data_IF_012412142663
#
_entry.id   IF_012412142663
#
_cell.length_a   1.000
_cell.length_b   1.000
_cell.length_c   1.000
_cell.angle_alpha   90.00
_cell.angle_beta   90.00
_cell.angle_gamma   90.00
#
_symmetry.space_group_name_H-M   'P 1'
#
loop_
_entity.id
_entity.type
_entity.pdbx_description
1 polymer ?
#
# COMPACT_ATOMS: atom_id res chain seq x y z
N UNK A 1 39.48 42.76 7.92
CA UNK A 1 39.98 41.31 6.93
C UNK A 1 39.37 40.36 6.40
N UNK A 2 39.12 40.16 5.30
CA UNK A 2 38.43 39.10 5.00
C UNK A 2 38.79 37.67 5.43
N UNK A 3 37.72 36.76 6.09
CA UNK A 3 38.59 36.08 6.11
C UNK A 3 39.02 35.08 4.52
N UNK A 4 39.83 34.70 4.35
CA UNK A 4 40.20 33.91 2.72
C UNK A 4 39.80 32.16 3.11
N UNK A 5 38.84 31.54 2.56
CA UNK A 5 38.30 30.15 2.58
C UNK A 5 39.50 29.70 1.16
N UNK A 6 39.83 28.93 2.11
CA UNK A 6 40.95 28.37 1.02
C UNK A 6 40.51 26.22 0.63
N UNK A 7 40.20 26.10 -1.00
CA UNK A 7 39.60 24.50 -0.54
C UNK A 7 40.92 23.88 -1.72
N UNK A 8 41.37 22.79 -1.23
CA UNK A 8 42.43 21.99 -2.39
C UNK A 8 41.56 20.89 -3.15
N UNK A 9 41.76 20.93 -4.56
CA UNK A 9 41.53 20.40 -4.92
C UNK A 9 42.23 19.52 -5.77
N UNK A 10 42.03 18.32 -5.83
CA UNK A 10 43.30 17.26 -6.72
C UNK A 10 42.55 17.48 -8.64
N UNK A 11 44.22 18.03 -8.82
CA UNK A 11 43.94 17.94 -10.56
C UNK A 11 44.10 16.91 -11.05
N UNK A 12 43.26 16.45 -12.04
CA UNK A 12 43.96 15.40 -12.90
C UNK A 12 43.88 16.17 -14.40
N UNK A 13 44.87 15.71 -15.25
CA UNK A 13 44.71 16.91 -17.24
C UNK A 13 43.03 17.04 -17.31
N UNK A 14 43.02 18.60 -17.30
CA UNK A 14 41.78 18.79 -17.56
C UNK A 14 41.05 20.14 -16.80
N UNK A 15 40.09 20.00 -16.88
CA UNK A 15 39.03 20.54 -15.85
C UNK A 15 38.73 20.22 -14.65
N UNK A 16 39.32 21.31 -13.34
CA UNK A 16 39.02 21.47 -12.12
C UNK A 16 37.64 21.65 -12.11
N UNK A 17 37.18 21.10 -11.23
CA UNK A 17 35.57 21.82 -10.72
C UNK A 17 35.74 21.15 -8.91
N UNK A 18 35.36 22.17 -8.42
CA UNK A 18 35.27 22.44 -7.00
C UNK A 18 34.24 22.80 -6.61
N UNK A 19 33.06 22.94 -5.40
CA UNK A 19 32.32 23.12 -4.85
C UNK A 19 32.34 23.64 -3.67
N UNK A 20 32.27 25.06 -3.71
CA UNK A 20 32.59 26.15 -2.51
C UNK A 20 31.56 25.83 -1.35
N UNK A 21 31.21 25.48 -0.42
CA UNK A 21 31.06 25.29 0.79
C UNK A 21 30.93 26.72 1.72
N UNK A 22 29.56 26.44 2.48
CA UNK A 22 30.08 27.57 4.16
C UNK A 22 30.12 28.67 3.49
N UNK A 23 29.41 29.06 2.02
CA UNK A 23 29.77 30.74 1.77
C UNK A 23 28.47 31.20 2.59
N UNK A 24 28.08 32.48 2.95
CA UNK A 24 27.20 33.42 3.22
C UNK A 24 26.19 33.98 2.36
N UNK A 25 24.48 34.03 2.55
CA UNK A 25 24.05 34.10 1.49
C UNK A 25 24.07 35.85 1.27
N UNK A 26 23.81 36.10 -0.05
CA UNK A 26 23.66 37.51 -0.80
C UNK A 26 24.98 38.12 -0.65
N UNK A 27 25.91 37.22 -0.42
CA UNK A 27 27.70 38.32 -0.62
C UNK A 27 27.91 37.71 -1.73
N UNK A 28 28.97 39.05 -2.09
CA UNK A 28 30.11 39.04 -2.95
C UNK A 28 31.04 38.02 -2.91
N UNK A 29 31.59 36.98 -3.23
CA UNK A 29 32.96 36.75 -3.42
C UNK A 29 33.86 36.70 -4.68
N UNK A 30 34.85 36.76 -4.23
CA UNK A 30 35.97 36.93 -5.46
C UNK A 30 36.96 35.98 -5.12
N UNK A 31 37.11 35.24 -6.11
CA UNK A 31 38.23 33.56 -6.34
C UNK A 31 39.34 34.18 -7.70
N UNK A 32 40.26 33.37 -6.51
CA UNK A 32 41.52 32.55 -7.95
C UNK A 32 41.70 31.43 -7.66
N UNK A 33 42.24 31.02 -8.87
CA UNK A 33 42.79 29.46 -9.16
C UNK A 33 44.11 29.68 -9.00
N UNK A 34 45.03 29.03 -8.41
CA UNK A 34 46.45 28.75 -7.36
C UNK A 34 46.88 27.26 -7.45
N UNK A 35 47.71 27.66 -8.86
CA UNK A 35 48.19 25.95 -9.05
C UNK A 35 49.50 25.77 -8.89
N UNK A 36 49.99 24.99 -8.09
CA UNK A 36 51.45 24.60 -7.45
C UNK A 36 52.03 23.35 -7.70
N UNK A 37 53.43 23.42 -7.95
CA UNK A 37 53.81 22.48 -8.47
C UNK A 37 55.20 22.48 -7.45
N UNK A 38 54.91 23.10 -5.89
CA UNK A 38 56.23 22.64 -4.90
C UNK A 38 57.43 24.15 -5.00
N UNK A 39 57.44 24.26 -5.97
CA UNK A 39 58.49 25.29 -6.60
C UNK A 39 58.28 26.21 -7.19
N UNK A 40 56.88 26.81 -8.22
CA UNK A 40 56.51 28.20 -8.49
C UNK A 40 54.41 28.02 -8.32
N UNK A 41 54.33 29.37 -8.51
CA UNK A 41 52.92 29.63 -8.11
C UNK A 41 52.46 29.96 -9.21
N UNK A 42 51.81 29.90 -10.13
CA UNK A 42 50.67 30.42 -11.04
C UNK A 42 48.76 30.68 -10.25
N UNK A 43 48.73 31.86 -10.87
CA UNK A 43 47.26 32.05 -10.08
C UNK A 43 46.59 32.92 -11.36
N UNK A 44 45.13 32.39 -11.83
CA UNK A 44 44.36 32.96 -12.57
C UNK A 44 43.82 34.39 -12.41
N UNK A 45 43.61 34.86 -13.50
CA UNK A 45 42.93 36.43 -12.80
C UNK A 45 41.93 36.14 -12.09
N UNK A 46 41.45 36.93 -11.41
CA UNK A 46 40.34 37.30 -10.19
C UNK A 46 39.07 37.43 -10.86
N UNK A 47 37.79 35.87 -10.34
CA UNK A 47 37.01 35.93 -10.66
C UNK A 47 35.87 35.94 -9.78
N UNK A 48 34.35 36.95 -10.02
CA UNK A 48 34.19 37.00 -8.91
C UNK A 48 32.55 36.53 -8.96
N UNK A 49 31.97 36.31 -7.80
CA UNK A 49 30.32 35.77 -8.41
C UNK A 49 29.65 36.64 -7.03
N UNK A 50 28.17 36.41 -6.65
CA UNK A 50 27.20 36.65 -5.59
C UNK A 50 26.38 35.20 -5.45
N UNK A 51 26.30 34.89 -4.19
CA UNK A 51 25.35 33.65 -3.66
C UNK A 51 24.44 34.31 -3.64
N UNK A 52 23.20 33.89 -3.69
CA UNK A 52 21.59 34.33 -3.75
C UNK A 52 21.42 34.31 -2.81
N UNK A 53 20.40 35.51 -2.61
CA UNK A 53 20.28 36.06 -0.99
C UNK A 53 19.49 35.01 -0.36
N UNK A 54 18.88 34.68 0.87
CA UNK A 54 18.13 34.00 1.30
C UNK A 54 16.94 34.51 1.43
N UNK A 55 15.79 33.53 1.29
CA UNK A 55 14.24 34.25 0.60
C UNK A 55 13.35 33.47 1.82
N UNK A 56 12.11 33.85 1.23
CA UNK A 56 11.25 33.37 2.47
C UNK A 56 10.67 32.01 1.51
N UNK A 57 10.18 30.62 2.39
CA UNK A 57 9.73 29.49 2.23
C UNK A 57 9.17 29.26 1.13
N UNK A 58 9.04 28.31 0.02
CA UNK A 58 8.09 28.82 -1.32
C UNK A 58 7.38 27.19 -0.87
N UNK A 59 6.04 27.56 -0.45
CA UNK A 59 4.60 26.23 -0.58
C UNK A 59 4.31 25.41 -1.90
N UNK A 60 3.93 24.19 -2.24
CA UNK A 60 2.98 24.03 -3.24
C UNK A 60 1.73 24.05 -2.90
N UNK A 61 0.67 23.56 -3.71
CA UNK A 61 -0.64 23.43 -3.91
C UNK A 61 -1.04 22.33 -2.55
N UNK A 62 -1.75 23.10 -1.90
CA UNK A 62 -2.48 22.65 -0.31
C UNK A 62 -3.57 21.29 -0.96
N UNK A 63 -3.28 20.04 -1.18
CA UNK A 63 -3.82 19.29 -0.88
C UNK A 63 -5.01 18.35 0.12
N UNK A 64 -6.36 18.32 0.34
CA UNK A 64 -6.81 17.89 0.87
C UNK A 64 -7.23 16.45 0.86
N UNK A 65 -6.44 15.21 1.44
CA UNK A 65 -6.29 13.96 1.58
C UNK A 65 -7.90 13.33 2.27
N UNK A 66 -7.99 13.90 3.58
CA UNK A 66 -8.91 12.73 4.15
C UNK A 66 -9.88 14.72 4.63
N UNK A 67 -11.46 14.03 4.80
CA UNK A 67 -12.05 14.71 5.15
C UNK A 67 -13.42 14.12 5.95
N UNK A 68 -13.32 14.42 7.48
CA UNK A 68 -14.70 13.80 8.05
C UNK A 68 -15.53 14.42 9.11
N UNK A 69 -16.26 14.29 9.75
CA UNK A 69 -17.40 14.75 10.29
C UNK A 69 -16.36 16.01 11.83
N UNK A 70 -15.30 15.24 12.16
CA UNK A 70 -13.96 15.99 13.06
C UNK A 70 -12.98 16.60 13.15
N UNK A 71 -12.65 15.62 11.75
CA UNK A 71 -11.05 16.03 11.69
C UNK A 71 -10.76 16.12 9.74
N UNK A 72 -9.80 16.68 9.76
CA UNK A 72 -9.67 16.32 8.04
C UNK A 72 -7.90 16.39 8.11
N UNK A 73 -7.18 15.74 6.84
CA UNK A 73 -5.86 15.75 6.79
C UNK A 73 -5.52 16.49 5.82
N UNK A 74 -4.55 17.23 5.26
CA UNK A 74 -4.01 18.18 4.15
C UNK A 74 -2.64 17.66 4.12
N UNK A 75 -2.10 18.00 3.03
CA UNK A 75 -0.47 17.69 2.23
C UNK A 75 -0.53 18.67 1.60
N UNK A 76 1.34 19.19 1.72
CA UNK A 76 1.44 20.14 0.65
C UNK A 76 3.05 19.76 0.87
N UNK A 77 3.74 20.04 -0.17
CA UNK A 77 5.05 19.88 -0.26
C UNK A 77 5.90 21.54 -0.62
N UNK A 78 6.81 21.19 0.37
CA UNK A 78 8.04 22.39 0.68
C UNK A 78 8.90 22.31 -0.70
N UNK A 79 8.28 23.48 -1.43
CA UNK A 79 9.45 23.39 -2.93
C UNK A 79 10.63 23.88 -2.93
N UNK A 80 10.94 25.34 -1.60
CA UNK A 80 12.11 25.49 -1.05
C UNK A 80 11.92 26.03 0.27
N UNK A 81 13.27 25.88 0.98
CA UNK A 81 13.21 26.58 2.57
C UNK A 81 14.02 27.82 2.45
N UNK A 82 14.71 28.22 1.48
CA UNK A 82 14.77 29.84 1.07
C UNK A 82 15.86 29.93 1.03
N UNK A 83 16.69 28.69 1.15
CA UNK A 83 18.16 28.82 1.46
C UNK A 83 18.48 28.80 3.32
N UNK A 84 17.50 28.75 4.39
CA UNK A 84 17.86 28.83 5.58
C UNK A 84 16.79 27.73 6.41
N UNK A 85 17.22 27.07 7.22
CA UNK A 85 16.52 26.04 8.37
C UNK A 85 14.98 26.85 8.36
N UNK A 86 14.02 25.92 8.35
CA UNK A 86 12.87 25.79 8.99
C UNK A 86 12.73 26.10 10.49
N UNK A 87 12.08 27.45 10.87
CA UNK A 87 11.90 27.25 12.35
C UNK A 87 10.36 27.11 12.46
N UNK A 88 9.37 27.06 11.39
CA UNK A 88 8.00 26.21 12.12
C UNK A 88 7.71 25.68 10.41
N UNK A 89 6.79 24.69 10.67
CA UNK A 89 6.15 23.84 9.60
C UNK A 89 5.03 23.47 10.31
N UNK A 90 4.37 24.22 9.41
CA UNK A 90 2.59 23.32 9.99
C UNK A 90 0.82 23.81 9.00
N UNK A 91 0.05 23.37 9.53
CA UNK A 91 -1.25 23.74 9.07
C UNK A 91 -2.10 24.93 9.88
N UNK A 92 -2.24 25.91 9.19
CA UNK A 92 -2.98 27.18 10.38
C UNK A 92 -4.74 26.84 9.67
N UNK A 93 -5.38 26.57 10.31
CA UNK A 93 -6.67 26.65 9.89
C UNK A 93 -8.10 27.65 10.65
N UNK A 94 -8.97 27.96 10.24
CA UNK A 94 -9.88 28.54 10.92
C UNK A 94 -11.17 28.14 10.84
N UNK A 95 -12.83 28.53 11.71
CA UNK A 95 -13.70 28.41 10.88
C UNK A 95 -13.81 29.62 10.01
N UNK A 96 -14.83 29.40 9.43
CA UNK A 96 -15.29 30.15 8.25
C UNK A 96 -15.98 31.50 9.10
N UNK A 97 -15.54 32.65 8.85
CA UNK A 97 -16.49 34.03 9.56
C UNK A 97 -15.90 34.27 10.74
N UNK A 98 -14.56 33.28 11.06
CA UNK A 98 -14.24 33.93 12.55
C UNK A 98 -12.64 34.14 12.68
N UNK A 99 -12.11 34.54 13.39
CA UNK A 99 -10.67 34.84 13.57
C UNK A 99 -9.81 34.78 14.43
N UNK A 100 -10.11 33.19 14.77
CA UNK A 100 -9.99 32.30 15.88
C UNK A 100 -9.21 31.43 15.16
N UNK A 101 -7.19 31.45 14.46
CA UNK A 101 -6.95 30.60 14.37
C UNK A 101 -6.23 29.94 15.06
N UNK A 102 -6.46 28.12 14.50
CA UNK A 102 -5.76 27.31 15.37
C UNK A 102 -4.17 26.98 14.47
N UNK A 103 -3.09 26.30 14.88
CA UNK A 103 -1.94 26.05 14.70
C UNK A 103 -1.75 24.18 14.72
N UNK A 104 -1.37 23.84 13.67
CA UNK A 104 -0.74 21.97 13.95
C UNK A 104 0.24 22.13 13.06
N UNK A 105 1.34 21.38 14.10
CA UNK A 105 3.05 21.75 13.38
C UNK A 105 3.09 20.13 13.18
N UNK A 106 3.78 20.31 11.89
CA UNK A 106 3.93 19.31 11.51
C UNK A 106 5.47 18.81 11.06
N UNK A 107 5.79 17.74 10.96
CA UNK A 107 7.67 17.15 10.78
C UNK A 107 7.31 17.61 9.25
N UNK A 108 8.49 17.67 8.53
CA UNK A 108 8.73 17.40 6.89
C UNK A 108 9.14 15.72 6.78
N UNK A 109 8.59 15.46 5.76
CA UNK A 109 8.94 14.51 5.36
C UNK A 109 9.67 13.80 3.99
N UNK A 110 9.62 12.94 3.77
CA UNK A 110 10.44 12.56 2.38
C UNK A 110 9.99 13.67 1.03
N UNK A 111 10.66 13.83 -0.03
CA UNK A 111 10.82 14.10 -0.65
C UNK A 111 10.41 16.06 -0.78
N UNK A 112 10.34 16.28 0.44
CA UNK A 112 9.90 17.63 1.28
C UNK A 112 8.19 17.69 1.29
N UNK A 113 7.56 16.45 1.26
CA UNK A 113 6.52 16.71 1.45
C UNK A 113 5.86 16.46 2.59
N UNK A 114 4.84 17.02 3.10
CA UNK A 114 4.22 17.02 4.38
C UNK A 114 2.92 17.18 4.48
N UNK A 115 2.38 16.27 5.85
CA UNK A 115 1.41 16.18 6.20
C UNK A 115 0.67 16.28 7.55
N UNK A 116 -0.67 16.89 7.44
CA UNK A 116 -1.04 16.73 8.75
C UNK A 116 -2.23 16.45 9.09
N UNK A 117 -3.16 16.70 10.51
CA UNK A 117 -4.08 16.00 10.34
C UNK A 117 -4.97 16.94 11.37
N UNK A 118 -5.56 17.45 10.99
CA UNK A 118 -6.66 19.06 11.93
C UNK A 118 -7.77 17.79 12.93
N UNK A 119 -7.66 17.98 14.23
CA UNK A 119 -8.67 17.32 14.58
C UNK A 119 -9.56 18.34 15.92
N UNK A 120 -10.63 17.59 16.44
CA UNK A 120 -11.35 18.71 17.30
C UNK A 120 -12.69 19.55 16.38
N UNK A 121 -12.40 19.52 14.82
CA UNK A 121 -13.35 20.42 14.61
C UNK A 121 -14.53 19.94 14.75
N UNK A 122 -16.08 20.59 14.45
CA UNK A 122 -17.50 20.74 14.49
C UNK A 122 -17.82 20.20 13.26
N UNK A 123 -18.81 19.53 13.11
CA UNK A 123 -19.93 18.52 12.16
C UNK A 123 -20.41 19.82 11.43
N UNK A 124 -20.17 19.90 10.13
CA UNK A 124 -21.52 20.30 9.30
C UNK A 124 -20.65 21.66 8.92
N UNK A 125 -19.72 21.66 9.69
CA UNK A 125 -18.68 23.32 9.79
C UNK A 125 -17.39 23.74 8.85
N UNK A 126 -17.35 24.76 7.93
CA UNK A 126 -17.00 25.34 7.24
C UNK A 126 -15.54 25.68 7.58
N UNK A 127 -14.52 25.20 7.00
CA UNK A 127 -13.17 26.04 7.70
C UNK A 127 -12.50 26.16 6.50
N UNK A 128 -11.22 27.29 6.89
CA UNK A 128 -10.28 28.06 5.48
C UNK A 128 -9.17 27.09 6.28
N UNK A 129 -8.21 26.73 5.50
CA UNK A 129 -6.88 26.47 5.61
C UNK A 129 -6.12 26.69 5.04
N UNK A 130 -4.52 27.15 5.49
CA UNK A 130 -3.49 27.00 4.92
C UNK A 130 -1.97 26.53 4.88
N UNK A 131 -1.28 25.29 4.58
CA UNK A 131 -0.17 25.61 4.78
C UNK A 131 0.81 26.38 5.15
N UNK A 132 1.75 26.78 5.81
CA UNK A 132 2.44 27.52 7.11
C UNK A 132 4.13 27.19 6.83
N UNK A 133 4.83 27.82 6.63
CA UNK A 133 6.22 27.73 6.90
C UNK A 133 7.05 28.95 7.29
N UNK A 134 7.55 29.09 7.96
CA UNK A 134 8.69 30.12 8.96
C UNK A 134 10.37 29.55 8.50
N UNK A 135 10.64 30.38 8.06
CA UNK A 135 12.70 30.66 8.32
C UNK A 135 12.89 32.07 8.68
N UNK A 136 14.14 32.19 8.90
CA UNK A 136 14.86 33.36 9.08
C UNK A 136 14.49 34.78 8.84
N UNK A 137 13.82 34.65 7.69
CA UNK A 137 13.50 35.92 6.74
C UNK A 137 12.19 36.19 7.11
N UNK A 138 11.15 35.16 7.26
CA UNK A 138 10.03 35.69 7.85
C UNK A 138 9.18 34.14 7.19
N UNK A 139 7.36 34.43 7.67
CA UNK A 139 6.50 33.61 6.97
C UNK A 139 6.26 33.22 5.68
N UNK A 140 5.51 32.59 5.23
CA UNK A 140 4.50 32.30 3.77
C UNK A 140 3.49 31.00 3.91
N UNK A 141 2.66 31.46 3.64
CA UNK A 141 1.30 30.75 3.49
C UNK A 141 0.65 30.11 2.37
N UNK A 142 0.15 28.96 2.18
CA UNK A 142 0.12 28.46 0.53
C UNK A 142 -1.30 29.08 0.26
N UNK A 143 -1.64 29.06 -1.18
CA UNK A 143 -3.33 29.23 -1.37
C UNK A 143 -4.24 28.53 -0.44
N UNK A 144 -5.32 29.76 0.42
CA UNK A 144 -6.52 28.50 1.22
C UNK A 144 -7.34 27.78 0.61
N UNK A 145 -7.55 26.07 1.23
CA UNK A 145 -8.63 25.43 0.56
C UNK A 145 -9.99 26.12 2.01
N UNK A 146 -11.10 26.03 1.17
CA UNK A 146 -12.20 25.97 2.35
C UNK A 146 -12.78 24.85 1.89
N UNK A 147 -12.86 24.11 3.18
CA UNK A 147 -13.83 23.06 3.36
C UNK A 147 -15.03 22.72 4.29
N UNK A 148 -15.96 21.67 3.94
CA UNK A 148 -16.90 21.68 5.20
C UNK A 148 -16.72 20.24 5.83
N UNK A 149 -17.09 20.30 6.75
CA UNK A 149 -16.70 19.04 7.77
C UNK A 149 -18.11 17.64 7.50
N UNK A 150 -17.68 17.00 7.52
CA UNK A 150 -19.11 16.01 7.04
C UNK A 150 -20.09 15.69 8.01
N UNK A 151 -21.74 15.91 7.41
CA UNK A 151 -22.33 15.23 8.33
C UNK A 151 -22.63 13.87 9.11
N UNK A 152 -22.45 13.25 9.95
CA UNK A 152 -22.46 12.47 10.58
C UNK A 152 -23.66 11.91 11.57
N UNK A 153 -23.80 10.68 11.46
CA UNK A 153 -24.92 9.87 12.29
C UNK A 153 -23.78 9.85 13.64
N UNK A 154 -23.82 10.17 15.13
CA UNK A 154 -23.18 10.23 16.33
C UNK A 154 -24.03 9.18 17.00
N UNK A 155 -22.90 8.00 17.20
CA UNK A 155 -23.37 6.74 18.18
C UNK A 155 -22.22 7.24 19.89
N UNK A 156 -23.00 8.12 20.59
CA UNK A 156 -21.96 8.58 21.49
C UNK A 156 -21.99 7.20 22.54
N UNK A 157 -22.76 6.22 22.45
CA UNK A 157 -22.93 4.63 23.36
C UNK A 157 -22.94 3.64 22.48
N UNK A 158 -21.47 2.98 22.65
CA UNK A 158 -22.07 1.56 21.89
C UNK A 158 -23.00 0.47 22.06
N UNK A 159 -23.60 0.03 20.99
CA UNK A 159 -24.20 -0.72 20.60
C UNK A 159 -25.95 0.17 20.74
N UNK A 160 -26.05 1.40 20.46
CA UNK A 160 -27.51 2.28 20.45
C UNK A 160 -27.65 2.74 19.22
N UNK A 161 -26.65 1.60 18.21
CA UNK A 161 -27.17 2.64 16.44
C UNK A 161 -28.47 2.10 16.03
N UNK A 162 -28.96 0.74 16.49
CA UNK A 162 -30.20 0.14 16.48
C UNK A 162 -31.52 0.83 16.93
N UNK A 163 -31.34 1.98 17.77
CA UNK A 163 -32.22 2.90 18.20
C UNK A 163 -32.15 4.26 17.60
N UNK A 164 -30.97 4.60 17.18
CA UNK A 164 -30.33 5.76 16.91
C UNK A 164 -31.32 5.76 15.27
N UNK A 165 -30.79 4.56 14.34
CA UNK A 165 -31.70 4.51 13.55
C UNK A 165 -33.13 4.12 13.13
N UNK A 166 -32.95 3.25 13.93
CA UNK A 166 -34.87 3.36 13.75
C UNK A 166 -35.34 2.27 12.89
N UNK A 167 -36.61 3.21 12.06
CA UNK A 167 -36.94 2.58 10.53
C UNK A 167 -36.16 3.10 9.28
N UNK A 168 -35.29 3.88 9.79
CA UNK A 168 -34.15 4.64 8.52
C UNK A 168 -33.60 3.80 8.40
N UNK A 169 -33.21 2.28 8.95
CA UNK A 169 -31.98 1.47 8.86
C UNK A 169 -32.30 0.92 7.33
N UNK A 170 -33.23 1.06 6.54
CA UNK A 170 -33.45 0.24 5.21
C UNK A 170 -33.28 1.15 4.44
N UNK A 171 -33.01 2.58 4.39
CA UNK A 171 -33.92 3.44 3.37
C UNK A 171 -32.71 4.38 3.13
N UNK A 172 -31.18 3.94 3.57
CA UNK A 172 -30.03 4.61 3.26
C UNK A 172 -29.03 3.70 2.41
N UNK A 173 -28.80 4.62 1.31
CA UNK A 173 -27.71 4.05 0.02
C UNK A 173 -26.24 4.44 0.85
N UNK A 174 -26.26 5.31 1.40
CA UNK A 174 -25.50 6.04 2.10
C UNK A 174 -25.26 6.41 3.43
N UNK A 175 -23.86 5.87 4.58
CA UNK A 175 -23.85 6.59 6.08
C UNK A 175 -22.69 7.08 6.31
N UNK A 176 -22.69 8.06 7.25
CA UNK A 176 -21.41 8.87 7.97
C UNK A 176 -21.59 8.19 9.32
N UNK A 177 -20.80 7.55 9.92
CA UNK A 177 -21.21 7.49 11.20
C UNK A 177 -19.55 8.10 11.90
N UNK A 178 -19.91 7.97 13.35
CA UNK A 178 -19.02 8.49 14.03
C UNK A 178 -19.13 8.51 15.95
N UNK A 179 -18.52 8.07 16.77
CA UNK A 179 -18.70 7.88 18.04
C UNK A 179 -18.32 6.59 17.89
N UNK A 180 -19.09 5.42 18.76
CA UNK A 180 -18.23 4.00 19.20
C UNK A 180 -18.98 3.13 18.40
N UNK A 181 -18.40 1.96 18.03
CA UNK A 181 -19.20 0.95 17.33
C UNK A 181 -18.53 -0.55 18.29
N UNK A 182 -19.97 -1.41 18.87
CA UNK A 182 -19.65 -2.68 19.33
C UNK A 182 -20.46 -3.47 18.34
N UNK A 183 -20.98 -5.11 19.29
CA UNK A 183 -21.44 -6.20 18.15
C UNK A 183 -22.87 -5.92 17.86
N UNK A 184 -23.50 -5.23 18.75
CA UNK A 184 -24.41 -4.77 18.22
C UNK A 184 -24.81 -3.89 17.28
N UNK A 185 -24.36 -2.95 17.03
CA UNK A 185 -23.98 -1.56 16.02
C UNK A 185 -23.68 -2.37 14.21
N UNK A 186 -22.50 -3.60 14.79
CA UNK A 186 -22.06 -4.44 13.53
C UNK A 186 -23.01 -5.00 12.90
N UNK A 187 -23.72 -5.45 13.72
CA UNK A 187 -25.33 -6.73 13.29
C UNK A 187 -26.30 -5.63 12.52
N UNK A 188 -26.46 -4.61 12.75
CA UNK A 188 -26.93 -3.46 12.47
C UNK A 188 -26.56 -3.01 11.13
N UNK A 189 -25.41 -3.01 10.83
CA UNK A 189 -24.75 -2.63 9.54
C UNK A 189 -24.84 -3.97 8.54
N UNK A 190 -24.47 -4.78 8.89
CA UNK A 190 -24.61 -5.83 8.08
C UNK A 190 -26.09 -6.12 7.32
N UNK A 191 -26.90 -6.17 8.64
CA UNK A 191 -28.74 -5.66 8.09
C UNK A 191 -28.71 -4.57 6.97
N UNK A 192 -28.15 -3.24 7.06
CA UNK A 192 -28.39 -2.44 6.48
C UNK A 192 -27.95 -2.70 5.33
N UNK A 193 -26.33 -3.90 5.15
CA UNK A 193 -25.60 -4.13 3.45
C UNK A 193 -26.59 -5.37 2.83
N UNK A 194 -27.51 -5.54 3.40
CA UNK A 194 -28.46 -6.87 2.55
C UNK A 194 -28.14 -8.38 3.57
N UNK A 195 -27.43 -8.13 4.42
CA UNK A 195 -27.42 -9.30 5.45
C UNK A 195 -27.59 -9.80 6.37
N UNK A 196 -28.31 -10.95 7.17
CA UNK A 196 -27.87 -10.82 8.72
C UNK A 196 -27.24 -11.44 8.93
N UNK A 197 -27.15 -11.81 10.65
CA UNK A 197 -25.74 -13.05 10.76
C UNK A 197 -26.19 -14.47 10.38
N UNK A 198 -27.03 -15.12 10.41
CA UNK A 198 -27.62 -16.06 10.01
C UNK A 198 -27.09 -16.46 8.35
N UNK A 199 -27.33 -15.12 7.71
CA UNK A 199 -26.81 -15.44 6.60
C UNK A 199 -27.95 -15.38 5.53
N UNK A 200 -29.18 -15.02 5.65
CA UNK A 200 -30.41 -14.31 5.07
C UNK A 200 -30.54 -12.90 4.62
N UNK A 201 -31.21 -13.03 3.51
CA UNK A 201 -30.99 -11.60 2.38
C UNK A 201 -31.60 -10.70 3.62
N UNK A 202 -31.69 -9.22 3.56
CA UNK A 202 -32.39 -8.26 3.92
C UNK A 202 -32.64 -7.43 3.15
N UNK A 203 -33.62 -6.37 3.25
CA UNK A 203 -33.90 -5.31 2.70
C UNK A 203 -32.98 -4.19 2.67
N UNK A 204 -31.75 -4.36 3.20
CA UNK A 204 -30.63 -3.09 3.79
C UNK A 204 -30.68 -3.08 2.05
N UNK A 205 -30.37 -1.63 1.71
CA UNK A 205 -29.77 -0.91 0.56
C UNK A 205 -28.58 0.04 0.85
N UNK A 206 -27.79 -0.25 1.76
CA UNK A 206 -26.27 0.55 1.77
C UNK A 206 -25.34 -0.41 1.01
N UNK A 207 -24.75 0.87 0.16
CA UNK A 207 -23.60 0.26 -0.58
C UNK A 207 -22.31 1.30 -0.31
N UNK A 208 -22.47 2.51 0.73
CA UNK A 208 -20.89 3.17 1.07
C UNK A 208 -21.62 3.53 2.51
N UNK A 209 -20.14 3.41 3.32
CA UNK A 209 -19.95 3.62 4.41
C UNK A 209 -18.41 4.71 4.80
N UNK A 210 -19.31 5.57 5.71
CA UNK A 210 -17.70 6.29 6.14
C UNK A 210 -17.92 5.96 7.62
N UNK A 211 -16.78 5.24 8.12
CA UNK A 211 -16.64 4.71 9.33
C UNK A 211 -15.19 5.34 10.14
N UNK A 212 -14.91 6.28 9.61
CA UNK A 212 -13.22 7.41 9.55
C UNK A 212 -13.33 7.86 11.12
N UNK A 213 -14.59 8.33 11.61
CA UNK A 213 -14.97 8.79 12.73
C UNK A 213 -15.15 7.80 13.78
N UNK A 214 -15.12 6.83 13.82
CA UNK A 214 -15.55 5.50 14.65
C UNK A 214 -14.30 5.17 15.01
N UNK A 215 -14.96 4.73 16.34
CA UNK A 215 -13.88 3.45 17.17
C UNK A 215 -14.64 2.24 17.46
N UNK A 216 -14.29 1.06 17.16
CA UNK A 216 -14.51 -0.11 17.44
C UNK A 216 -14.17 -0.41 18.91
N UNK A 217 -15.07 -1.11 19.32
CA UNK A 217 -14.95 -1.24 21.05
C UNK A 217 -15.61 -2.86 21.32
N UNK A 218 -15.31 -3.18 22.63
CA UNK A 218 -15.35 -4.38 22.81
C UNK A 218 -17.17 -4.71 23.24
N UNK A 219 -17.35 -5.80 22.92
CA UNK A 219 -18.75 -5.89 23.78
C UNK A 219 -20.43 -5.96 22.71
N UNK A 220 -21.79 -5.88 23.12
CA UNK A 220 -22.38 -5.78 22.39
C UNK A 220 -22.83 -7.40 21.94
N UNK A 221 -23.70 -7.46 21.12
CA UNK A 221 -23.91 -8.82 20.88
C UNK A 221 -23.48 -9.89 19.91
N UNK A 222 -23.20 -10.69 19.31
CA UNK A 222 -22.54 -11.23 18.92
C UNK A 222 -22.27 -11.25 17.10
N UNK A 223 -21.73 -10.59 16.22
CA UNK A 223 -22.04 -9.64 14.87
C UNK A 223 -21.79 -10.85 14.07
N UNK A 224 -21.02 -12.25 14.29
CA UNK A 224 -21.20 -13.41 13.04
C UNK A 224 -20.88 -14.64 14.51
N UNK A 225 -21.86 -15.82 14.57
CA UNK A 225 -21.51 -17.21 15.17
C UNK A 225 -21.20 -16.97 16.13
N UNK A 226 -20.22 -17.03 17.22
CA UNK A 226 -19.75 -16.53 18.50
C UNK A 226 -18.77 -15.59 18.93
N UNK A 227 -18.51 -14.64 17.66
CA UNK A 227 -17.91 -13.55 17.62
C UNK A 227 -18.18 -12.31 17.92
N UNK A 228 -17.66 -11.80 19.07
CA UNK A 228 -17.62 -10.40 19.86
C UNK A 228 -16.83 -9.40 19.07
N UNK A 229 -17.08 -8.15 19.44
CA UNK A 229 -15.75 -7.02 18.46
C UNK A 229 -14.50 -7.16 19.76
N UNK A 230 -13.76 -6.80 18.99
CA UNK A 230 -12.28 -6.53 19.84
C UNK A 230 -11.83 -5.30 19.29
N UNK A 231 -11.43 -4.30 20.24
CA UNK A 231 -11.21 -2.73 20.24
C UNK A 231 -10.24 -2.81 18.74
N UNK A 232 -10.52 -1.73 18.18
CA UNK A 232 -9.70 -1.33 16.94
C UNK A 232 -9.43 -2.27 15.63
N UNK A 233 -10.18 -3.40 15.78
CA UNK A 233 -9.99 -4.86 14.90
C UNK A 233 -11.18 -5.00 14.12
N UNK A 234 -11.21 -4.87 12.97
CA UNK A 234 -12.46 -5.70 12.21
C UNK A 234 -11.86 -7.38 12.15
N UNK A 235 -12.50 -7.98 12.51
CA UNK A 235 -11.91 -9.52 12.59
C UNK A 235 -12.71 -9.61 11.79
N UNK A 236 -12.53 -11.26 11.79
CA UNK A 236 -12.86 -12.50 10.83
C UNK A 236 -14.20 -12.30 10.90
N UNK A 237 -14.53 -12.48 9.03
CA UNK A 237 -16.27 -12.17 9.01
C UNK A 237 -17.20 -11.16 9.49
N UNK A 238 -16.42 -9.71 10.02
CA UNK A 238 -17.25 -8.78 10.07
C UNK A 238 -18.26 -8.37 9.44
N UNK A 239 -17.59 -8.41 8.02
CA UNK A 239 -18.77 -7.84 6.59
C UNK A 239 -18.75 -8.94 5.65
N UNK A 240 -18.81 -10.44 6.38
CA UNK A 240 -18.50 -11.69 5.80
C UNK A 240 -20.01 -11.47 5.05
N UNK A 241 -19.74 -11.53 2.81
CA UNK A 241 -20.89 -11.64 2.21
C UNK A 241 -21.69 -10.35 2.38
N UNK A 242 -20.85 -9.28 3.00
CA UNK A 242 -22.20 -7.97 2.36
C UNK A 242 -21.79 -7.64 0.82
N UNK A 243 -22.54 -8.24 0.05
CA UNK A 243 -22.01 -7.97 -1.38
C UNK A 243 -22.76 -6.93 -2.05
N UNK A 244 -23.14 -5.85 -1.31
CA UNK A 244 -23.53 -4.40 -1.96
C UNK A 244 -22.74 -3.86 -1.50
N UNK A 245 -21.82 -3.93 -0.67
CA UNK A 245 -20.83 -2.94 -0.17
C UNK A 245 -20.12 -2.35 -1.25
N UNK A 246 -19.95 -1.41 -1.79
CA UNK A 246 -19.35 -0.56 -2.52
C UNK A 246 -17.72 0.13 -2.38
N UNK A 247 -18.18 0.82 -1.45
CA UNK A 247 -17.23 1.63 -0.50
C UNK A 247 -17.21 1.54 0.91
N UNK A 248 -16.36 1.35 1.36
CA UNK A 248 -16.02 1.70 3.07
C UNK A 248 -14.42 2.18 3.14
N UNK A 249 -14.95 3.75 4.27
CA UNK A 249 -13.97 4.28 5.14
C UNK A 249 -13.89 4.04 6.03
N UNK A 250 -12.62 3.34 6.85
CA UNK A 250 -12.30 2.57 7.75
C UNK A 250 -12.21 3.67 8.70
N UNK A 251 -12.08 2.66 9.91
CA UNK A 251 -12.00 3.85 11.34
C UNK A 251 -10.24 4.61 11.23
N UNK A 252 -10.08 5.84 11.57
CA UNK A 252 -8.68 6.17 11.55
C UNK A 252 -7.54 5.70 12.88
N UNK A 253 -8.32 4.81 13.56
CA UNK A 253 -8.14 3.84 15.01
C UNK A 253 -7.96 2.90 14.79
N UNK A 254 -8.34 2.37 13.37
CA UNK A 254 -8.03 0.84 13.38
C UNK A 254 -6.75 0.54 13.07
N UNK A 255 -6.40 -0.64 13.71
CA UNK A 255 -5.11 -1.52 13.86
C UNK A 255 -5.10 -2.60 13.41
N UNK A 256 -6.20 -3.69 12.96
CA UNK A 256 -6.15 -4.64 12.40
C UNK A 256 -7.48 -4.92 11.71
N UNK A 257 -6.34 -5.90 10.69
CA UNK A 257 -7.72 -6.24 9.60
C UNK A 257 -7.49 -7.69 9.75
N UNK A 258 -8.41 -8.67 9.93
CA UNK A 258 -8.01 -9.95 10.06
C UNK A 258 -8.31 -10.46 8.85
N UNK A 259 -8.00 -11.94 8.40
CA UNK A 259 -8.56 -12.93 7.79
C UNK A 259 -10.00 -13.01 7.84
N UNK A 260 -10.06 -12.41 5.74
CA UNK A 260 -11.80 -12.79 5.93
C UNK A 260 -12.74 -12.15 6.29
N UNK A 261 -12.43 -10.26 6.89
CA UNK A 261 -13.35 -9.59 7.35
C UNK A 261 -14.28 -9.17 6.50
N UNK A 262 -13.62 -9.02 4.87
CA UNK A 262 -14.52 -9.03 3.90
C UNK A 262 -14.81 -9.99 2.34
N UNK A 263 -14.78 -11.20 3.86
CA UNK A 263 -14.75 -12.10 2.62
C UNK A 263 -16.24 -12.40 1.88
N UNK A 264 -15.97 -12.11 0.50
CA UNK A 264 -17.06 -12.05 -0.59
C UNK A 264 -18.47 -10.87 -0.43
N UNK A 265 -17.06 -9.51 0.06
CA UNK A 265 -17.37 -8.58 -0.58
C UNK A 265 -17.52 -8.04 -2.28
N UNK A 266 -18.68 -8.48 -2.95
CA UNK A 266 -17.95 -9.29 -4.28
C UNK A 266 -18.17 -7.58 -5.27
N UNK A 267 -18.76 -6.84 -4.52
CA UNK A 267 -19.12 -5.43 -5.30
C UNK A 267 -17.96 -4.16 -4.42
N UNK A 268 -17.41 -4.32 -3.56
CA UNK A 268 -16.51 -3.68 -3.33
C UNK A 268 -15.26 -3.36 -3.93
N UNK A 269 -15.49 -1.94 -4.52
CA UNK A 269 -14.09 -1.58 -5.72
C UNK A 269 -12.97 -0.99 -4.88
N UNK A 270 -12.83 -0.12 -3.86
CA UNK A 270 -11.69 0.77 -3.56
C UNK A 270 -11.85 0.39 -1.90
N UNK A 271 -10.61 0.28 -1.36
CA UNK A 271 -10.46 0.62 0.02
C UNK A 271 -9.34 1.34 0.52
N UNK A 272 -8.99 2.33 1.52
CA UNK A 272 -8.27 2.87 2.02
C UNK A 272 -7.92 2.12 3.42
N UNK A 273 -6.34 1.82 3.77
CA UNK A 273 -5.99 1.72 4.75
C UNK A 273 -5.60 2.74 5.47
N UNK A 274 -6.22 2.74 6.71
CA UNK A 274 -6.11 4.15 7.22
C UNK A 274 -4.43 4.12 8.21
N UNK A 275 -4.19 5.69 8.67
CA UNK A 275 -2.97 5.49 9.13
C UNK A 275 -2.53 4.57 10.20
N UNK A 276 -3.24 4.24 11.15
CA UNK A 276 -3.13 3.77 12.80
C UNK A 276 -3.58 2.00 12.29
N UNK A 277 -3.42 1.49 11.15
CA UNK A 277 -3.37 -0.01 10.85
C UNK A 277 -2.00 -0.46 10.56
N UNK A 278 -1.89 -1.32 11.76
CA UNK A 278 -0.54 -1.85 11.35
C UNK A 278 -0.30 -3.36 11.30
N UNK A 279 -1.31 -4.02 10.97
CA UNK A 279 -2.28 -5.99 11.00
C UNK A 279 -3.16 -5.66 9.45
N UNK A 280 -2.74 -6.41 8.77
CA UNK A 280 -3.58 -6.37 7.29
C UNK A 280 -3.56 -8.01 6.87
N UNK A 281 -4.43 -8.44 6.97
CA UNK A 281 -4.56 -10.22 6.27
C UNK A 281 -5.71 -9.63 5.30
N UNK A 282 -5.14 -10.65 4.20
CA UNK A 282 -6.26 -10.51 2.99
C UNK A 282 -7.75 -11.09 3.38
N UNK A 283 -8.65 -10.89 2.25
CA UNK A 283 -9.98 -11.36 2.52
C UNK A 283 -10.62 -11.67 0.78
N UNK A 284 -10.81 -12.89 0.29
CA UNK A 284 -11.21 -13.19 -0.40
C UNK A 284 -12.49 -13.04 -1.07
N UNK A 285 -13.02 -12.91 -2.48
CA UNK A 285 -14.28 -12.91 -2.88
C UNK A 285 -14.59 -11.33 -2.95
N UNK A 286 -13.61 -10.44 -3.14
CA UNK A 286 -13.65 -8.82 -3.20
C UNK A 286 -13.85 -8.65 -4.63
N UNK A 287 -14.27 -9.77 -5.48
CA UNK A 287 -14.53 -9.86 -7.17
C UNK A 287 -14.24 -8.29 -8.31
N UNK A 288 -14.74 -7.23 -7.15
CA UNK A 288 -14.74 -5.92 -8.12
C UNK A 288 -13.35 -4.78 -7.54
N UNK A 289 -12.84 -5.23 -6.51
CA UNK A 289 -12.39 -4.61 -5.40
C UNK A 289 -10.78 -4.42 -6.89
N UNK A 290 -10.32 -3.42 -7.05
CA UNK A 290 -9.60 -2.92 -8.26
C UNK A 290 -8.26 -1.93 -7.36
N UNK A 291 -8.53 -1.26 -6.41
CA UNK A 291 -7.23 -0.70 -5.58
C UNK A 291 -7.54 -0.33 -4.30
N UNK A 292 -6.74 -0.94 -3.31
CA UNK A 292 -5.95 -0.52 -2.10
C UNK A 292 -5.24 0.80 -1.96
N UNK A 293 -5.70 1.75 -1.78
CA UNK A 293 -5.41 3.17 -1.20
C UNK A 293 -4.37 3.36 0.47
N UNK A 294 -3.36 3.57 0.48
CA UNK A 294 -2.82 3.84 1.93
C UNK A 294 -2.69 5.12 2.28
N UNK A 295 -3.03 5.61 3.46
CA UNK A 295 -2.95 7.07 3.91
C UNK A 295 -1.51 7.03 4.07
N UNK A 296 -1.38 8.88 3.44
CA UNK A 296 0.06 8.96 3.51
C UNK A 296 0.78 9.28 5.09
N UNK A 297 -0.45 9.11 6.09
CA UNK A 297 -0.05 9.49 6.91
C UNK A 297 0.08 7.78 8.02
N UNK A 298 0.22 6.60 7.18
CA UNK A 298 0.41 5.60 7.83
C UNK A 298 2.06 4.86 6.99
N UNK A 299 2.58 4.94 8.62
CA UNK A 299 4.30 4.11 9.15
C UNK A 299 4.32 2.86 8.78
N UNK A 300 3.14 1.37 8.05
CA UNK A 300 3.36 -0.05 7.94
C UNK A 300 3.35 0.20 6.57
N UNK A 301 2.48 0.45 6.30
CA UNK A 301 2.36 0.12 4.20
C UNK A 301 2.15 1.35 3.70
N UNK A 302 2.26 0.68 2.34
CA UNK A 302 2.48 1.47 1.20
C UNK A 302 1.20 1.14 -0.21
N UNK A 303 1.21 2.15 -1.18
CA UNK A 303 0.38 1.77 -2.38
C UNK A 303 0.73 2.06 -3.33
N UNK A 304 1.23 0.81 -4.01
CA UNK A 304 2.03 1.41 -5.26
C UNK A 304 0.84 1.13 -6.47
N UNK A 305 0.59 2.25 -7.56
CA UNK A 305 -0.81 1.44 -8.65
C UNK A 305 -2.26 1.16 -8.02
N UNK A 306 -2.40 0.99 -6.77
CA UNK A 306 -3.58 0.17 -5.67
C UNK A 306 -3.25 -0.89 -5.58
N UNK A 307 -2.03 -1.49 -5.77
CA UNK A 307 -1.59 -3.00 -5.16
C UNK A 307 -0.99 -2.23 -3.20
N UNK A 308 -1.32 -3.57 -2.23
CA UNK A 308 -0.87 -3.05 -1.73
C UNK A 308 0.40 -3.60 -1.11
N UNK A 309 1.32 -2.80 -0.35
CA UNK A 309 2.99 -3.58 -0.21
C UNK A 309 3.06 -2.79 1.41
N UNK A 310 4.14 -3.47 2.19
CA UNK A 310 4.73 -2.79 3.05
C UNK A 310 5.22 -1.31 3.19
N UNK A 311 5.79 -0.99 3.75
CA UNK A 311 6.17 0.85 4.07
C UNK A 311 7.25 0.79 2.89
N UNK A 312 8.36 0.15 2.88
CA UNK A 312 9.65 -0.11 1.85
C UNK A 312 9.26 -0.48 0.49
N UNK A 313 8.17 -1.18 0.33
CA UNK A 313 8.09 -2.01 -0.79
C UNK A 313 8.46 -3.43 -0.91
N UNK A 314 9.44 -3.63 -0.03
CA UNK A 314 10.16 -5.09 0.05
C UNK A 314 8.77 -6.35 0.07
N UNK A 315 7.71 -5.89 0.53
CA UNK A 315 6.63 -6.94 0.63
C UNK A 315 5.84 -6.27 -0.18
N UNK A 316 5.08 -7.33 -1.43
CA UNK A 316 3.54 -7.12 -1.83
C UNK A 316 2.87 -7.98 -1.32
N UNK A 317 1.77 -7.38 -0.65
CA UNK A 317 0.87 -7.70 0.48
C UNK A 317 -0.61 -8.38 0.11
N UNK A 318 -0.95 -7.53 -1.07
CA UNK A 318 -2.08 -7.75 -1.27
C UNK A 318 -2.57 -6.96 -3.11
N UNK A 319 -2.55 -7.84 -4.19
CA UNK A 319 -2.92 -7.30 -5.45
C UNK A 319 -4.29 -7.48 -5.14
N UNK A 320 -5.18 -6.43 -6.00
CA UNK A 320 -6.46 -6.51 -5.54
C UNK A 320 -7.58 -7.51 -6.94
N UNK A 321 -8.57 -8.04 -6.12
CA UNK A 321 -8.86 -9.18 -7.36
C UNK A 321 -9.64 -8.54 -8.48
N UNK A 322 -10.01 -7.75 -8.18
CA UNK A 322 -11.20 -6.89 -9.58
C UNK A 322 -10.13 -6.14 -10.80
N UNK A 323 -8.74 -6.23 -10.34
CA UNK A 323 -8.29 -4.88 -11.05
C UNK A 323 -8.02 -5.70 -12.64
N UNK A 324 -8.32 -5.14 -12.99
CA UNK A 324 -7.84 -5.24 -14.73
C UNK A 324 -6.83 -4.64 -15.44
N UNK A 325 -5.63 -4.30 -15.25
CA UNK A 325 -4.98 -3.35 -15.81
C UNK A 325 -3.90 -4.55 -16.45
N UNK A 326 -3.85 -4.04 -17.47
CA UNK A 326 -2.92 -5.16 -18.46
C UNK A 326 -1.46 -5.72 -18.25
N UNK A 327 -0.52 -5.40 -18.73
CA UNK A 327 0.86 -5.90 -17.80
C UNK A 327 1.13 -5.47 -16.35
N UNK A 328 1.23 -6.39 -15.27
CA UNK A 328 1.60 -6.18 -14.15
C UNK A 328 3.39 -6.14 -14.34
N UNK A 329 3.82 -5.37 -13.67
CA UNK A 329 5.63 -5.48 -13.34
C UNK A 329 5.56 -4.58 -12.05
N UNK A 330 6.21 -5.92 -11.06
CA UNK A 330 7.13 -5.72 -10.20
C UNK A 330 8.29 -4.74 -9.14
N UNK A 331 7.31 -3.78 -8.61
CA UNK A 331 8.91 -3.04 -8.28
C UNK A 331 10.08 -3.18 -7.88
N UNK A 332 11.27 -3.06 -8.25
CA UNK A 332 12.85 -3.77 -8.19
C UNK A 332 13.04 -3.54 -6.43
N UNK A 333 12.48 -3.28 -6.03
CA UNK A 333 12.18 -3.21 -4.03
C UNK A 333 11.48 -4.52 -3.85
N UNK A 334 11.12 -5.62 -4.30
CA UNK A 334 10.22 -6.57 -3.95
C UNK A 334 11.15 -7.42 -3.79
N UNK A 335 11.30 -7.95 -2.91
CA UNK A 335 11.88 -9.65 -2.52
C UNK A 335 10.95 -10.67 -1.83
N UNK A 336 9.95 -10.18 -1.66
CA UNK A 336 8.57 -11.44 -0.91
C UNK A 336 7.44 -10.99 -1.61
N UNK A 337 6.44 -11.53 -1.94
CA UNK A 337 4.97 -12.36 -2.20
C UNK A 337 4.35 -12.45 -1.29
N UNK A 338 3.19 -11.82 -0.62
CA UNK A 338 2.87 -11.98 1.10
C UNK A 338 1.62 -13.86 0.66
N UNK A 339 1.10 -14.28 1.31
CA UNK A 339 0.42 -15.00 1.31
C UNK A 339 -0.72 -14.55 0.53
N UNK A 340 -1.06 -15.61 -0.12
CA UNK A 340 -2.56 -14.95 -1.02
C UNK A 340 -2.60 -13.87 -1.65
N UNK A 341 -1.03 -13.47 -1.92
CA UNK A 341 -1.14 -11.83 -2.39
C UNK A 341 -2.07 -11.59 -3.82
N UNK A 342 -1.86 -12.89 -4.76
CA UNK A 342 -2.71 -12.60 -5.93
C UNK A 342 -3.77 -13.89 -5.92
N UNK A 343 -4.58 -13.78 -4.81
CA UNK A 343 -5.52 -15.07 -4.81
C UNK A 343 -6.73 -14.44 -5.68
N UNK A 344 -7.14 -15.36 -6.41
CA UNK A 344 -8.39 -15.07 -7.33
C UNK A 344 -8.12 -13.23 -8.55
N UNK A 345 -6.61 -12.97 -8.63
CA UNK A 345 -6.54 -12.48 -9.92
C UNK A 345 -6.78 -12.42 -11.37
N UNK A 346 -7.18 -11.82 -11.92
CA UNK A 346 -7.40 -11.27 -13.30
C UNK A 346 -6.29 -11.27 -14.45
N UNK A 347 -5.27 -11.23 -13.87
CA UNK A 347 -4.22 -11.26 -14.46
C UNK A 347 -4.05 -12.45 -15.88
N UNK A 348 -4.01 -12.28 -17.10
CA UNK A 348 -3.80 -13.21 -17.99
C UNK A 348 -2.16 -14.08 -17.83
N UNK A 349 -1.24 -13.08 -17.55
CA UNK A 349 0.24 -13.92 -17.11
C UNK A 349 0.76 -12.68 -15.98
N UNK A 350 2.03 -13.34 -15.45
CA UNK A 350 2.77 -12.76 -14.44
C UNK A 350 4.40 -13.48 -14.59
N UNK A 351 5.14 -12.51 -14.56
CA UNK A 351 6.70 -12.87 -14.24
C UNK A 351 6.94 -12.64 -12.77
N UNK A 352 7.12 -13.41 -11.73
CA UNK A 352 7.67 -13.21 -10.95
C UNK A 352 8.96 -13.09 -11.47
N UNK A 353 10.11 -11.74 -11.00
CA UNK A 353 11.54 -11.40 -10.93
C UNK A 353 11.97 -12.47 -9.94
N UNK A 354 13.98 -11.91 -10.60
CA UNK A 354 14.52 -13.02 -9.63
C UNK A 354 15.26 -12.30 -8.82
N UNK A 355 14.51 -10.72 -8.44
CA UNK A 355 14.34 -9.98 -6.93
C UNK A 355 13.72 -10.96 -5.89
N UNK A 356 12.61 -11.47 -6.29
CA UNK A 356 12.05 -11.94 -5.41
C UNK A 356 12.08 -13.29 -4.77
N UNK A 357 12.70 -13.34 -3.56
CA UNK A 357 13.59 -14.60 -2.56
C UNK A 357 12.00 -15.66 -2.00
N UNK A 358 11.43 -15.10 -1.87
CA UNK A 358 10.00 -15.78 -1.08
C UNK A 358 8.71 -15.16 -1.67
N UNK A 359 7.89 -16.72 -2.43
CA UNK A 359 6.75 -16.70 -1.88
C UNK A 359 5.84 -17.23 -0.91
N UNK A 360 4.77 -16.88 -0.67
CA UNK A 360 3.36 -16.83 0.45
C UNK A 360 3.02 -17.62 0.15
N UNK A 361 1.92 -19.17 0.91
CA UNK A 361 1.49 -20.07 0.74
C UNK A 361 0.01 -19.15 0.08
N UNK A 362 -0.79 -19.68 -0.91
CA UNK A 362 -1.59 -19.84 -1.58
C UNK A 362 -1.57 -18.54 -2.49
N UNK A 363 -0.20 -18.38 -2.83
CA UNK A 363 0.01 -17.16 -3.66
C UNK A 363 -0.62 -16.46 -4.55
N UNK A 364 -1.07 -17.68 -5.44
CA UNK A 364 -2.05 -17.52 -6.94
C UNK A 364 -3.27 -18.12 -6.62
N UNK A 365 -3.35 -18.78 -5.37
CA UNK A 365 -5.16 -19.69 -5.62
C UNK A 365 -5.97 -18.94 -6.25
N UNK A 366 -6.59 -19.61 -7.26
CA UNK A 366 -8.23 -19.49 -7.74
C UNK A 366 -7.60 -18.30 -9.05
N UNK A 367 -6.71 -17.66 -9.18
CA UNK A 367 -5.65 -16.96 -10.08
C UNK A 367 -6.60 -16.95 -11.46
N UNK A 368 -6.90 -16.25 -12.02
CA UNK A 368 -6.93 -16.61 -14.06
C UNK A 368 -5.75 -16.71 -14.65
N UNK A 369 -4.39 -16.73 -14.25
CA UNK A 369 -3.48 -16.47 -14.99
C UNK A 369 -3.33 -18.03 -15.80
N UNK A 370 -3.12 -17.71 -17.48
CA UNK A 370 -2.70 -18.51 -18.05
C UNK A 370 -1.66 -18.99 -18.23
N UNK A 371 -0.33 -18.24 -18.02
CA UNK A 371 0.98 -18.70 -18.18
C UNK A 371 1.43 -17.89 -16.65
N UNK A 372 2.58 -18.43 -15.53
CA UNK A 372 2.83 -17.55 -14.80
C UNK A 372 4.92 -18.31 -14.97
N UNK A 373 5.60 -17.48 -14.67
CA UNK A 373 6.86 -17.58 -14.80
C UNK A 373 7.81 -17.05 -13.25
N UNK A 374 7.94 -18.27 -12.52
CA UNK A 374 9.31 -17.92 -11.25
C UNK A 374 10.79 -17.86 -11.79
N UNK A 375 10.82 -16.38 -11.71
CA UNK A 375 12.46 -16.63 -12.25
C UNK A 375 13.36 -16.72 -11.52
N UNK A 376 14.67 -16.64 -10.82
CA UNK A 376 15.72 -17.79 -10.52
C UNK A 376 15.77 -17.17 -8.99
N UNK A 377 15.29 -16.28 -8.56
CA UNK A 377 15.45 -16.02 -6.89
C UNK A 377 14.65 -16.75 -6.04
N UNK A 378 13.60 -17.40 -6.55
CA UNK A 378 12.59 -18.20 -5.48
C UNK A 378 13.28 -19.69 -5.39
N UNK A 379 13.44 -20.52 -4.52
CA UNK A 379 13.70 -21.65 -3.85
C UNK A 379 12.68 -22.71 -3.55
N UNK A 380 11.36 -22.45 -3.50
CA UNK A 380 10.36 -23.14 -3.17
C UNK A 380 9.14 -22.80 -3.62
N UNK A 381 8.75 -23.98 -3.83
CA UNK A 381 7.34 -23.20 -3.89
C UNK A 381 6.04 -23.69 -2.98
N UNK A 382 5.68 -22.91 -2.75
CA UNK A 382 4.73 -23.00 -1.06
C UNK A 382 3.42 -23.44 -1.34
N UNK A 383 3.20 -24.08 0.03
CA UNK A 383 1.85 -25.06 0.21
C UNK A 383 0.16 -24.53 -1.12
N UNK A 384 -0.28 -25.10 -1.63
CA UNK A 384 -1.03 -24.57 -2.35
C UNK A 384 -1.25 -23.34 -3.19
N UNK A 385 0.22 -23.29 -3.77
CA UNK A 385 0.84 -22.03 -4.56
C UNK A 385 -0.34 -21.34 -5.71
N UNK A 386 -0.49 -22.76 -6.51
CA UNK A 386 -1.35 -21.97 -7.63
C UNK A 386 -2.60 -23.32 -8.00
N UNK A 387 -2.88 -23.60 -6.71
CA UNK A 387 -4.29 -24.30 -6.08
C UNK A 387 -5.59 -23.50 -6.74
N UNK A 388 -6.52 -24.19 -7.63
CA UNK A 388 -7.62 -23.87 -8.12
C UNK A 388 -7.22 -23.16 -9.30
N UNK A 389 -5.92 -22.98 -10.00
CA UNK A 389 -5.33 -22.28 -11.14
C UNK A 389 -6.09 -22.83 -12.49
N UNK A 390 -7.44 -22.70 -12.56
CA UNK A 390 -8.25 -24.03 -13.34
C UNK A 390 -7.98 -23.13 -15.02
N UNK A 391 -7.32 -21.87 -15.46
CA UNK A 391 -6.99 -21.73 -17.03
C UNK A 391 -5.35 -21.82 -16.97
N UNK A 392 -4.77 -22.05 -15.84
CA UNK A 392 -3.34 -22.47 -16.00
C UNK A 392 -2.74 -23.41 -16.86
N UNK A 393 -2.03 -22.75 -18.11
CA UNK A 393 -1.31 -23.73 -19.22
C UNK A 393 -0.40 -23.90 -19.07
N UNK A 394 0.69 -22.98 -18.78
CA UNK A 394 2.09 -22.97 -18.93
C UNK A 394 2.74 -22.59 -17.64
N UNK A 395 3.31 -23.11 -16.59
CA UNK A 395 4.17 -22.72 -15.59
C UNK A 395 5.70 -23.14 -15.71
N UNK A 396 6.23 -21.62 -15.83
CA UNK A 396 7.72 -21.99 -15.48
C UNK A 396 8.17 -21.85 -14.51
N UNK A 397 9.51 -22.78 -14.07
CA UNK A 397 9.96 -22.67 -12.85
C UNK A 397 11.58 -22.41 -12.68
N UNK A 398 11.91 -21.66 -12.18
CA UNK A 398 13.71 -21.23 -12.52
C UNK A 398 14.75 -22.32 -11.88
N UNK A 399 15.62 -21.65 -12.30
CA UNK A 399 17.14 -22.69 -12.05
C UNK A 399 16.94 -23.02 -10.24
N UNK A 400 16.85 -22.23 -9.31
CA UNK A 400 17.37 -22.58 -7.81
C UNK A 400 15.73 -23.30 -6.83
N UNK A 401 14.56 -23.37 -7.70
CA UNK A 401 13.56 -24.19 -7.17
C UNK A 401 14.07 -25.51 -6.99
N UNK A 402 14.04 -25.63 -5.68
CA UNK A 402 14.42 -27.36 -4.94
C UNK A 402 13.75 -27.97 -4.55
N UNK A 403 12.06 -27.35 -4.03
CA UNK A 403 10.86 -28.16 -3.75
C UNK A 403 9.91 -27.42 -3.61
N UNK A 404 8.98 -28.51 -4.00
CA UNK A 404 7.67 -28.22 -4.20
C UNK A 404 6.78 -28.89 -3.37
N UNK A 405 5.86 -27.86 -2.56
CA UNK A 405 4.64 -28.34 -1.22
C UNK A 405 3.74 -28.95 -1.35
N UNK A 406 2.70 -29.21 -0.34
CA UNK A 406 1.64 -30.34 -0.79
C UNK A 406 0.63 -29.20 -1.32
N UNK A 407 -0.37 -29.64 -2.26
CA UNK A 407 -1.85 -29.44 -2.85
C UNK A 407 -1.09 -28.04 -3.69
N UNK A 408 0.45 -27.86 -4.63
CA UNK A 408 0.13 -26.56 -5.27
C UNK A 408 -0.10 -26.35 -6.89
N UNK A 409 -0.28 -27.71 -7.05
CA UNK A 409 -0.80 -27.91 -8.18
C UNK A 409 -2.17 -28.20 -8.14
N UNK A 410 -2.95 -28.13 -7.30
CA UNK A 410 -4.16 -28.68 -6.92
C UNK A 410 -5.27 -27.90 -8.04
N UNK A 411 -5.92 -28.51 -8.55
CA UNK A 411 -6.79 -27.85 -9.83
C UNK A 411 -6.53 -27.38 -10.79
N UNK A 412 -4.96 -27.40 -11.29
CA UNK A 412 -4.50 -26.67 -12.55
C UNK A 412 -4.84 -28.05 -13.39
N UNK A 413 -5.27 -27.39 -14.52
CA UNK A 413 -4.71 -27.81 -16.22
C UNK A 413 -3.84 -27.42 -16.95
N UNK A 414 -2.54 -27.91 -15.79
CA UNK A 414 -1.10 -27.51 -16.87
C UNK A 414 -1.16 -28.42 -18.44
N UNK A 415 -0.56 -27.91 -18.96
CA UNK A 415 -0.40 -28.51 -20.88
C UNK A 415 1.20 -28.54 -20.70
N UNK A 416 1.76 -27.19 -20.23
CA UNK A 416 3.90 -26.94 -20.16
C UNK A 416 4.14 -26.84 -18.71
N UNK A 417 4.85 -27.98 -18.19
CA UNK A 417 5.51 -27.62 -17.40
C UNK A 417 7.25 -27.43 -17.45
N UNK A 418 7.60 -26.06 -17.23
CA UNK A 418 9.36 -25.75 -17.37
C UNK A 418 9.82 -25.86 -16.35
N UNK A 419 11.19 -26.83 -15.92
CA UNK A 419 11.85 -26.69 -14.87
C UNK A 419 13.17 -26.33 -15.78
N UNK A 420 13.84 -24.97 -14.84
CA UNK A 420 14.99 -24.98 -15.01
C UNK A 420 16.03 -25.75 -14.33
N UNK A 421 15.77 -25.88 -13.39
CA UNK A 421 16.69 -26.65 -12.22
C UNK A 421 17.69 -27.87 -12.83
N UNK A 422 18.93 -27.79 -12.19
CA UNK A 422 19.73 -29.07 -12.84
C UNK A 422 19.24 -30.19 -12.46
N UNK A 423 18.37 -30.62 -11.50
CA UNK A 423 18.22 -31.54 -10.25
C UNK A 423 17.01 -31.37 -10.25
N UNK A 424 16.05 -32.81 -10.36
CA UNK A 424 14.43 -32.88 -9.99
C UNK A 424 14.52 -32.02 -8.67
N UNK A 425 13.31 -31.04 -8.52
CA UNK A 425 13.23 -30.13 -7.02
C UNK A 425 12.29 -31.69 -6.24
N UNK A 426 12.47 -31.88 -5.10
CA UNK A 426 11.76 -32.21 -4.35
C UNK A 426 10.44 -32.13 -4.05
N UNK A 427 9.88 -33.34 -4.65
CA UNK A 427 8.09 -33.13 -4.18
C UNK A 427 7.12 -33.74 -2.83
N UNK A 428 6.70 -33.43 -2.09
CA UNK A 428 6.40 -34.03 -1.15
C UNK A 428 5.24 -34.62 -1.19
N UNK A 429 4.43 -35.19 -0.48
CA UNK A 429 3.61 -36.43 -0.73
C UNK A 429 2.26 -36.41 -1.16
N UNK A 430 1.82 -35.14 -1.05
CA UNK A 430 0.68 -34.33 -2.18
C UNK A 430 1.10 -33.14 -3.23
N UNK A 431 2.23 -33.09 -3.27
CA UNK A 431 2.73 -31.80 -4.27
C UNK A 431 1.64 -32.01 -5.60
N UNK A 432 1.41 -33.21 -6.04
CA UNK A 432 0.20 -33.21 -7.29
C UNK A 432 -0.88 -33.95 -7.12
N UNK A 433 -1.44 -33.94 -5.72
CA UNK A 433 -2.87 -34.54 -5.49
C UNK A 433 -3.72 -33.26 -6.02
N UNK A 434 -4.88 -33.62 -6.45
CA UNK A 434 -6.07 -32.82 -7.53
C UNK A 434 -5.75 -32.14 -8.64
N UNK A 435 -4.03 -32.15 -9.05
CA UNK A 435 -4.27 -31.99 -10.21
C UNK A 435 -4.44 -32.49 -11.32
N UNK A 436 -5.62 -33.30 -11.04
CA UNK A 436 -6.18 -34.17 -12.64
C UNK A 436 -5.18 -35.08 -12.86
N UNK A 437 -5.01 -34.85 -14.45
CA UNK A 437 -4.65 -36.23 -15.28
C UNK A 437 -3.49 -35.17 -15.83
N UNK A 438 -2.21 -34.59 -14.94
CA UNK A 438 -1.39 -34.15 -15.01
C UNK A 438 -0.26 -35.01 -15.94
N UNK A 439 -0.14 -36.26 -15.24
CA UNK A 439 0.99 -36.98 -15.73
C UNK A 439 1.16 -37.67 -17.03
N UNK A 440 -0.12 -37.93 -17.69
CA UNK A 440 -0.82 -37.94 -19.20
C UNK A 440 -0.82 -37.04 -20.36
N UNK A 441 -1.27 -35.74 -19.30
CA UNK A 441 -1.74 -34.13 -20.19
C UNK A 441 -0.42 -33.58 -20.60
N UNK A 442 0.35 -33.27 -19.57
CA UNK A 442 1.21 -32.09 -19.44
C UNK A 442 2.38 -32.49 -19.85
N UNK A 443 3.18 -31.90 -21.01
CA UNK A 443 4.45 -32.06 -21.12
C UNK A 443 5.36 -31.95 -20.21
N UNK A 444 6.57 -32.06 -20.06
CA UNK A 444 7.18 -31.50 -18.47
C UNK A 444 8.72 -31.17 -19.31
N UNK A 445 9.32 -30.28 -19.33
CA UNK A 445 10.27 -29.46 -20.06
C UNK A 445 11.66 -29.56 -19.04
N UNK A 446 12.75 -30.14 -19.29
CA UNK A 446 13.93 -29.99 -18.75
C UNK A 446 14.99 -30.01 -19.17
N UNK A 447 16.06 -29.23 -18.38
CA UNK A 447 17.46 -28.53 -19.05
C UNK A 447 18.13 -30.31 -20.04
N UNK A 448 18.94 -29.68 -20.93
CA UNK A 448 19.22 -30.86 -21.66
C UNK A 448 20.44 -31.35 -21.06
N UNK A 449 20.37 -33.01 -21.44
CA UNK A 449 21.38 -33.78 -20.39
C UNK A 449 20.30 -34.59 -19.18
N UNK A 450 19.50 -33.85 -19.13
CA UNK A 450 18.81 -33.73 -17.52
C UNK A 450 17.48 -35.16 -17.72
N UNK A 451 16.98 -35.48 -18.88
CA UNK A 451 16.11 -36.28 -19.04
C UNK A 451 16.38 -37.47 -17.89
N UNK A 452 16.97 -38.38 -17.79
CA UNK A 452 17.42 -39.75 -17.10
C UNK A 452 16.88 -39.26 -15.61
N UNK A 453 17.87 -38.44 -15.32
CA UNK A 453 17.70 -37.88 -13.89
C UNK A 453 16.19 -37.65 -13.41
N UNK A 454 15.93 -37.20 -14.11
CA UNK A 454 14.09 -36.50 -13.53
C UNK A 454 13.16 -37.71 -13.81
N UNK A 455 13.49 -38.76 -14.99
CA UNK A 455 12.63 -40.20 -15.20
C UNK A 455 13.08 -40.88 -13.84
N UNK A 456 13.86 -40.81 -13.13
CA UNK A 456 14.01 -41.42 -12.04
C UNK A 456 13.60 -40.74 -10.63
N UNK A 457 13.25 -39.39 -10.69
CA UNK A 457 12.98 -38.87 -9.39
C UNK A 457 11.59 -38.94 -9.25
N UNK A 458 10.97 -39.38 -7.67
CA UNK A 458 10.00 -39.53 -7.32
C UNK A 458 8.72 -38.48 -7.43
N UNK A 459 8.04 -38.69 -8.24
CA UNK A 459 6.65 -37.34 -9.08
C UNK A 459 7.15 -37.40 -10.08
N UNK A 460 8.29 -36.65 -10.67
CA UNK A 460 8.53 -36.27 -11.98
C UNK A 460 8.51 -37.53 -12.48
N UNK A 461 9.21 -38.42 -12.35
CA UNK A 461 9.35 -39.81 -13.25
C UNK A 461 8.23 -40.62 -13.85
N UNK A 462 6.78 -39.76 -13.29
CA UNK A 462 5.14 -40.04 -13.87
C UNK A 462 4.73 -39.54 -15.05
N UNK A 463 5.05 -38.39 -15.33
CA UNK A 463 5.32 -37.58 -16.65
C UNK A 463 5.74 -38.52 -17.64
N UNK A 464 4.23 -38.78 -18.25
CA UNK A 464 4.16 -39.31 -19.52
C UNK A 464 5.44 -38.51 -21.09
N UNK A 465 5.40 -37.52 -20.93
CA UNK A 465 6.06 -36.61 -21.94
C UNK A 465 7.07 -35.98 -21.22
N UNK A 466 8.57 -36.20 -21.27
CA UNK A 466 9.24 -35.54 -20.56
C UNK A 466 10.35 -35.64 -21.92
N UNK A 467 10.77 -33.56 -22.26
CA UNK A 467 11.57 -33.21 -23.42
C UNK A 467 12.62 -32.37 -22.57
N UNK A 468 13.58 -32.49 -23.03
CA UNK A 468 15.08 -31.59 -23.04
C UNK A 468 14.83 -30.55 -23.71
N UNK A 469 15.27 -29.04 -23.51
CA UNK A 469 15.01 -27.54 -23.96
C UNK A 469 16.91 -26.93 -23.54
#
# INVERSE_FOLDING_TARGET
MAEAFQQEAEGVEGNVETCLTGLQAGTSYYYCLEISNGHSVVRSDIGHFQTLPNTLPVLGDLVMIYKGPFSAAFQCTLVDDGGEALTTLAFTYQEKGTENGKLVEVPLGDEGVFTGKLQGLEMGTTYIVSAYAVNSIGETYSTPVEFTTSEAVYNSVPGMLPEIMGNQKYNLTRLTLSGFLNGTDIRLLREMLGWDIEGHETPGQLVEMDLSETKIVEGGSSYYGSRYTRRDTLDYGMFLRCSQLQRIVLPHSLKVIEKDAFKGCSSLISMTIPDSLVVYKTSSGCSALQELSVSPLNTTFSSIDGVLYNKDASILIHYPEGKTTGEFTFPSSVRKIGVAAFQNCLLDSIIVPASVEELGEQVFRGAKLKKIIISDGVNTIPEAAFKECTELQVLVLGKEISALFDYCLDGCNLQELYLMATYPPVCYSSTFTGAGDIFNVCTLYVPSGRKPIYRQAKGWGNFLRINEQ
#
